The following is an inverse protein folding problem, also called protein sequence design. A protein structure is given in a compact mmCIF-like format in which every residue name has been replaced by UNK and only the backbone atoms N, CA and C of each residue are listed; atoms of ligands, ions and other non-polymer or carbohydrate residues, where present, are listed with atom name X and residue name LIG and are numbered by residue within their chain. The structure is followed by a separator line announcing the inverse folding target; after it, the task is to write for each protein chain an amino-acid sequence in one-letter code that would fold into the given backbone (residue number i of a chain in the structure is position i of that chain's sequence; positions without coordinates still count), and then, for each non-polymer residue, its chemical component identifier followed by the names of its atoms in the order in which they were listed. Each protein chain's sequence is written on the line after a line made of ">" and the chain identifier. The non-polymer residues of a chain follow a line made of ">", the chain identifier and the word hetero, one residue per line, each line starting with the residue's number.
data_IF_668704289798
#
_entry.id   IF_668704289798
#
_cell.length_a   1.000
_cell.length_b   1.000
_cell.length_c   1.000
_cell.angle_alpha   90.00
_cell.angle_beta   90.00
_cell.angle_gamma   90.00
#
_symmetry.space_group_name_H-M   'P 1'
#
loop_
_entity.id
_entity.type
_entity.pdbx_description
1 polymer ?
#
# COMPACT_ATOMS: atom_id res chain seq x y z
N UNK A 1 -6.86 -26.00 -0.90
CA UNK A 1 -7.88 -25.39 -1.50
C UNK A 1 -7.61 -23.52 -1.05
N UNK A 2 -7.63 -23.92 -0.19
CA UNK A 2 -7.80 -22.45 1.23
C UNK A 2 -6.58 -21.13 0.67
N UNK A 3 -5.09 -22.38 1.07
CA UNK A 3 -4.00 -21.72 0.63
C UNK A 3 -3.50 -21.25 -0.81
N UNK A 4 -4.06 -22.02 -1.48
CA UNK A 4 -4.15 -21.62 -2.92
C UNK A 4 -4.94 -19.81 -3.53
N UNK A 5 -5.77 -20.23 -2.79
CA UNK A 5 -6.36 -18.46 -2.80
C UNK A 5 -5.89 -17.37 -2.01
N UNK A 6 -5.13 -17.93 -0.56
CA UNK A 6 -4.15 -17.21 0.32
C UNK A 6 -2.92 -16.90 -0.46
N UNK A 7 -2.54 -17.97 -1.01
CA UNK A 7 -1.39 -17.19 -1.82
C UNK A 7 -1.28 -16.00 -3.45
N UNK A 8 -2.35 -16.74 -3.75
CA UNK A 8 -2.90 -15.11 -5.09
C UNK A 8 -3.52 -14.28 -4.16
N UNK A 9 -3.93 -13.95 -3.51
CA UNK A 9 -4.28 -12.58 -2.33
C UNK A 9 -3.25 -11.74 -2.00
N UNK A 10 -2.06 -12.65 -1.42
CA UNK A 10 -1.05 -11.94 -1.52
C UNK A 10 -0.06 -11.48 -2.18
N UNK A 11 -0.11 -12.53 -3.48
CA UNK A 11 0.62 -11.83 -4.83
C UNK A 11 0.07 -10.45 -5.56
N UNK A 12 -1.51 -10.85 -5.40
CA UNK A 12 -2.76 -9.58 -5.31
C UNK A 12 -2.22 -8.16 -4.96
N UNK A 13 -1.82 -8.47 -3.69
CA UNK A 13 -1.40 -7.37 -2.55
C UNK A 13 -0.46 -6.83 -3.05
N UNK A 14 0.88 -7.37 -3.58
CA UNK A 14 1.95 -7.13 -3.22
C UNK A 14 1.89 -6.16 -4.37
N UNK A 15 1.54 -6.72 -6.12
CA UNK A 15 1.60 -6.10 -7.33
C UNK A 15 0.91 -4.88 -6.89
N UNK A 16 -0.57 -4.76 -6.37
CA UNK A 16 -0.91 -3.83 -5.86
C UNK A 16 -0.22 -2.82 -4.82
N UNK A 17 0.24 -2.82 -4.17
CA UNK A 17 1.33 -1.97 -3.28
C UNK A 17 2.55 -1.67 -4.40
N UNK A 18 2.96 -2.33 -5.27
CA UNK A 18 4.02 -1.72 -6.11
C UNK A 18 3.34 -0.95 -7.02
N UNK A 19 2.54 -1.40 -7.58
CA UNK A 19 1.43 -0.12 -8.38
C UNK A 19 1.28 1.31 -8.06
N UNK A 20 0.61 0.93 -6.54
CA UNK A 20 0.71 2.21 -5.73
C UNK A 20 1.93 2.84 -5.35
N UNK A 21 2.93 2.61 -4.97
CA UNK A 21 4.23 3.30 -5.38
C UNK A 21 5.17 3.95 -6.33
N UNK A 22 4.65 3.05 -7.27
CA UNK A 22 5.08 3.76 -8.44
C UNK A 22 4.29 4.97 -8.90
N UNK A 23 2.78 4.72 -8.52
CA UNK A 23 1.87 5.61 -8.92
C UNK A 23 2.48 7.22 -8.10
N UNK A 24 2.55 6.87 -7.06
CA UNK A 24 2.84 7.78 -5.73
C UNK A 24 4.24 8.89 -6.02
N UNK A 25 5.26 7.72 -6.52
CA UNK A 25 6.48 8.34 -7.54
C UNK A 25 6.39 9.07 -8.98
N UNK A 26 5.47 8.67 -9.36
CA UNK A 26 5.35 9.27 -10.18
C UNK A 26 4.60 10.73 -10.14
N UNK A 27 3.51 10.81 -8.86
CA UNK A 27 2.92 12.15 -8.67
C UNK A 27 3.61 13.23 -7.89
N UNK A 28 5.23 12.44 -7.45
CA UNK A 28 6.01 13.87 -7.18
C UNK A 28 6.18 14.06 -8.06
N UNK A 29 6.72 13.82 -8.80
CA UNK A 29 6.76 14.51 -10.55
C UNK A 29 6.00 15.73 -11.11
N UNK A 30 4.98 15.18 -10.76
CA UNK A 30 3.80 16.36 -11.11
C UNK A 30 4.08 17.27 -10.30
N UNK A 31 3.71 19.05 -11.77
CA UNK A 31 3.88 20.18 -10.97
C UNK A 31 2.74 20.22 -10.11
N UNK A 32 3.54 20.33 -8.75
CA UNK A 32 2.54 20.74 -7.67
C UNK A 32 1.87 21.65 -7.58
N UNK A 33 0.37 22.23 -7.36
CA UNK A 33 0.32 23.99 -7.63
C UNK A 33 0.68 24.51 -6.83
N UNK A 34 1.00 25.63 -7.31
CA UNK A 34 1.75 27.20 -7.00
C UNK A 34 1.83 27.80 -5.44
N UNK A 35 0.94 26.99 -4.94
CA UNK A 35 0.14 27.68 -3.87
C UNK A 35 0.28 26.40 -2.58
N UNK A 36 1.43 25.36 -3.02
CA UNK A 36 1.20 23.78 -2.21
C UNK A 36 1.86 24.58 -0.86
N UNK A 37 1.84 24.41 0.32
CA UNK A 37 2.60 24.59 1.01
C UNK A 37 4.21 23.69 1.00
N UNK A 38 5.24 24.03 1.67
CA UNK A 38 6.41 23.46 1.32
C UNK A 38 6.84 22.26 2.45
N UNK A 39 6.05 22.43 3.45
CA UNK A 39 5.93 21.07 4.17
C UNK A 39 5.36 20.00 3.63
N UNK A 40 3.46 19.86 2.77
CA UNK A 40 3.09 19.26 2.45
C UNK A 40 3.83 18.45 1.07
N UNK A 41 4.77 18.84 0.38
CA UNK A 41 5.62 18.28 -0.79
C UNK A 41 7.16 17.62 0.07
N UNK A 42 7.70 18.30 1.23
CA UNK A 42 8.42 17.11 1.47
C UNK A 42 8.18 15.94 2.60
N UNK A 43 6.85 15.64 3.14
CA UNK A 43 6.16 14.67 3.80
C UNK A 43 4.95 14.24 3.17
N UNK A 44 4.71 13.99 1.88
CA UNK A 44 4.13 13.54 1.31
C UNK A 44 3.23 12.64 1.25
N UNK A 45 3.68 11.69 2.05
CA UNK A 45 3.11 10.42 2.32
C UNK A 45 2.65 10.88 3.65
N UNK A 46 3.30 11.48 4.46
CA UNK A 46 2.11 11.48 5.92
C UNK A 46 0.96 12.54 5.74
N UNK A 47 1.80 13.64 4.79
CA UNK A 47 0.44 14.85 4.68
C UNK A 47 -1.05 14.15 3.52
N UNK A 48 -0.79 12.83 2.93
CA UNK A 48 -1.50 12.68 2.32
C UNK A 48 -2.31 10.99 2.71
N UNK A 49 -3.30 11.43 3.76
CA UNK A 49 -4.11 10.18 4.11
C UNK A 49 -4.64 8.87 2.86
N UNK A 50 -4.61 9.20 1.78
CA UNK A 50 -4.60 7.66 0.50
C UNK A 50 -3.36 7.15 0.71
N UNK A 51 -2.01 7.79 0.68
CA UNK A 51 -0.99 7.08 0.08
C UNK A 51 -0.42 6.22 2.07
N UNK A 52 -1.09 6.76 3.33
CA UNK A 52 -1.03 6.43 3.89
C UNK A 52 -1.82 4.98 3.58
N UNK A 53 -3.18 5.41 3.35
CA UNK A 53 -3.88 3.74 3.11
C UNK A 53 -3.11 2.40 2.48
N UNK A 54 -2.49 3.02 0.74
CA UNK A 54 -1.84 2.37 0.15
C UNK A 54 -0.55 1.67 0.79
N UNK A 55 -0.30 2.08 1.59
CA UNK A 55 1.02 1.27 2.19
C UNK A 55 0.78 0.12 3.78
N UNK A 56 -0.92 1.13 4.34
CA UNK A 56 -1.11 0.07 5.48
C UNK A 56 -2.10 -0.82 5.03
N UNK A 57 -2.89 -0.83 3.64
CA UNK A 57 -3.77 -2.07 3.72
C UNK A 57 -2.74 -3.25 2.72
N UNK A 58 -1.78 -3.14 2.20
CA UNK A 58 -1.35 -4.05 1.95
C UNK A 58 -0.71 -5.05 2.86
N UNK A 59 -0.17 -4.12 3.87
CA UNK A 59 0.71 -5.00 5.30
C UNK A 59 -0.25 -5.24 5.93
N UNK A 60 -1.66 -4.80 6.37
CA UNK A 60 -2.72 -5.46 6.91
C UNK A 60 -2.96 -6.48 6.44
N UNK A 61 -3.28 -6.65 5.34
CA UNK A 61 -3.53 -8.28 4.58
C UNK A 61 -2.52 -8.65 4.80
N UNK A 62 -1.09 -8.58 4.59
CA UNK A 62 -0.06 -9.52 4.82
C UNK A 62 -0.10 -9.97 6.03
N UNK A 63 -0.42 -9.07 7.14
CA UNK A 63 -0.45 -9.65 8.56
C UNK A 63 -1.82 -10.66 8.57
N UNK A 64 -2.54 -10.31 8.60
CA UNK A 64 -4.64 -11.02 8.28
C UNK A 64 -4.06 -12.15 8.05
N UNK A 65 -3.41 -11.91 6.44
CA UNK A 65 -2.86 -13.59 5.76
C UNK A 65 -1.77 -14.16 7.25
N UNK A 66 -1.20 -14.06 7.38
CA UNK A 66 -0.09 -14.70 7.99
C UNK A 66 -1.17 -15.07 9.91
N UNK A 67 -1.66 -14.45 10.30
CA UNK A 67 -2.61 -14.74 11.65
C UNK A 67 -3.43 -15.93 11.05
N UNK A 68 -4.12 -15.77 10.05
CA UNK A 68 -5.45 -17.16 9.57
C UNK A 68 -4.58 -18.00 9.62
N UNK A 69 -3.71 -18.20 8.42
CA UNK A 69 -2.41 -19.26 8.19
C UNK A 69 -2.25 -19.96 9.74
N UNK A 70 -1.63 -19.15 10.49
CA UNK A 70 -0.86 -19.70 11.88
C UNK A 70 -2.11 -20.50 12.59
N UNK A 71 -3.68 -19.44 12.71
CA UNK A 71 -4.72 -20.33 13.35
C UNK A 71 -5.54 -21.10 12.83
N UNK A 72 -5.97 -21.42 11.47
CA UNK A 72 -6.60 -21.88 10.70
C UNK A 72 -5.83 -23.11 9.85
N UNK A 73 -4.45 -23.14 9.89
CA UNK A 73 -3.72 -23.76 8.88
C UNK A 73 -2.95 -24.79 9.28
N UNK A 74 -3.06 -25.58 10.16
CA UNK A 74 -3.35 -26.88 10.78
C UNK A 74 -3.97 -27.83 10.09
#
# INVERSE_FOLDING_TARGET
>A
MIYYLLGIAAIVCIFAFIVSAVVIKKQENQEYDKGMNHLTRKHNIIANPILIAYVLFPLVIVLGAAVLIYYYGG
#
